data_IF_679229002264
#
_entry.id   IF_679229002264
#
_cell.length_a   1.000
_cell.length_b   1.000
_cell.length_c   1.000
_cell.angle_alpha   90.00
_cell.angle_beta   90.00
_cell.angle_gamma   90.00
#
_symmetry.space_group_name_H-M   'P 1'
#
loop_
_entity.id
_entity.type
_entity.pdbx_description
1 polymer ?
#
# COMPACT_ATOMS: atom_id res chain seq x y z
N UNK A 1 -3.81 -14.13 1.14
CA UNK A 1 -2.93 -13.68 0.97
C UNK A 1 -2.48 -12.68 0.66
N UNK A 2 -1.71 -11.65 0.54
CA UNK A 2 -1.03 -10.24 0.43
C UNK A 2 0.21 -10.59 -0.35
N UNK A 3 0.58 -9.54 -1.52
CA UNK A 3 1.79 -9.06 -2.11
C UNK A 3 1.65 -7.95 -2.53
N UNK A 4 3.21 -7.34 -2.40
CA UNK A 4 2.99 -5.87 -2.77
C UNK A 4 3.89 -5.40 -3.76
N UNK A 5 4.26 -4.70 -4.88
CA UNK A 5 4.75 -4.44 -5.53
C UNK A 5 4.97 -3.09 -5.28
N UNK A 6 6.52 -2.23 -5.36
CA UNK A 6 6.67 -0.74 -5.02
C UNK A 6 7.44 -0.46 -6.55
N UNK A 7 7.14 0.74 -6.67
CA UNK A 7 8.45 1.06 -7.95
C UNK A 7 9.87 1.39 -6.97
N UNK A 8 10.62 1.14 -8.19
CA UNK A 8 12.24 1.43 -7.66
C UNK A 8 12.51 2.16 -6.69
N UNK A 9 12.46 3.40 -6.75
CA UNK A 9 12.86 4.46 -6.03
C UNK A 9 12.40 4.52 -4.77
N UNK A 10 11.08 3.57 -4.47
CA UNK A 10 10.82 3.79 -2.82
C UNK A 10 11.21 2.61 -2.34
N UNK A 11 11.96 1.60 -2.77
CA UNK A 11 12.56 1.06 -2.39
C UNK A 11 14.16 1.41 -1.78
N UNK A 12 14.68 2.14 -2.49
CA UNK A 12 15.99 3.26 -2.42
C UNK A 12 15.57 4.19 -1.12
N UNK A 13 14.18 4.52 -1.01
CA UNK A 13 13.97 5.33 0.22
C UNK A 13 13.54 6.95 -0.45
N UNK A 14 13.00 7.03 -1.84
CA UNK A 14 13.13 8.20 -2.81
C UNK A 14 11.48 8.75 -2.90
N UNK A 15 11.20 9.83 -2.98
CA UNK A 15 10.01 10.07 -3.75
C UNK A 15 10.31 10.90 -4.99
N UNK A 16 10.02 10.69 -5.81
CA UNK A 16 9.74 11.55 -7.32
C UNK A 16 9.03 13.17 -7.17
N UNK A 17 9.38 14.30 -7.16
CA UNK A 17 9.13 15.16 -7.13
C UNK A 17 8.82 15.96 -8.60
N UNK A 18 7.76 16.07 -9.17
CA UNK A 18 6.81 16.04 -10.49
C UNK A 18 7.08 18.19 -10.75
N UNK A 19 7.25 18.56 -9.43
CA UNK A 19 7.69 20.42 -10.05
C UNK A 19 8.81 20.43 -10.25
N UNK A 20 9.92 19.65 -9.34
CA UNK A 20 11.33 20.10 -9.58
C UNK A 20 12.49 18.65 -10.43
N UNK A 21 11.12 17.68 -10.76
CA UNK A 21 11.44 16.36 -12.05
C UNK A 21 12.86 15.71 -11.67
N UNK A 22 12.83 15.66 -10.33
CA UNK A 22 14.00 15.22 -9.62
C UNK A 22 13.29 13.73 -8.13
N UNK A 23 14.06 13.04 -8.20
CA UNK A 23 13.74 12.07 -6.49
C UNK A 23 14.82 12.29 -5.60
N UNK A 24 13.90 12.86 -4.66
CA UNK A 24 14.51 13.47 -3.44
C UNK A 24 14.55 12.02 -2.16
N UNK A 25 15.65 12.03 -1.73
CA UNK A 25 15.73 11.12 -0.38
C UNK A 25 15.17 11.44 0.36
N UNK A 26 14.29 10.62 0.66
CA UNK A 26 13.41 10.74 2.39
C UNK A 26 13.93 10.49 3.70
N UNK A 27 15.20 9.33 3.17
CA UNK A 27 15.82 8.60 4.34
C UNK A 27 14.90 7.96 5.17
N UNK A 28 14.01 6.99 4.82
CA UNK A 28 13.48 6.06 5.02
C UNK A 28 14.22 5.21 6.34
N UNK A 29 13.39 5.20 7.15
CA UNK A 29 14.18 4.56 8.66
C UNK A 29 14.20 2.69 8.49
N UNK A 30 13.48 2.64 7.60
CA UNK A 30 13.44 1.07 7.37
C UNK A 30 12.75 0.48 6.31
N UNK A 31 12.66 -0.74 5.65
CA UNK A 31 12.22 -1.33 4.56
C UNK A 31 10.82 -0.77 4.49
N UNK A 32 10.84 -0.33 3.53
CA UNK A 32 8.93 0.02 3.20
C UNK A 32 8.43 -0.65 2.87
N UNK A 33 8.87 -1.98 1.59
CA UNK A 33 7.88 -2.61 1.62
C UNK A 33 7.66 -3.27 2.53
N UNK A 34 8.57 -4.34 3.91
CA UNK A 34 8.35 -4.83 4.88
C UNK A 34 7.74 -4.53 5.99
N UNK A 35 7.62 -2.86 6.33
CA UNK A 35 6.75 -2.48 6.68
C UNK A 35 5.37 -2.36 6.42
N UNK A 36 5.14 -2.00 5.58
CA UNK A 36 4.05 -1.74 4.45
C UNK A 36 3.46 -3.28 4.66
N UNK A 37 4.45 -4.56 4.22
CA UNK A 37 3.70 -5.88 4.08
C UNK A 37 3.52 -6.36 5.81
N UNK A 38 4.20 -6.18 6.92
CA UNK A 38 3.72 -6.44 8.16
C UNK A 38 2.47 -5.86 8.50
N UNK A 39 2.30 -4.32 8.26
CA UNK A 39 1.37 -3.38 8.59
C UNK A 39 -0.43 -3.90 8.06
N UNK A 40 -0.21 -4.31 6.62
CA UNK A 40 -1.40 -4.60 5.89
C UNK A 40 -1.42 -6.61 6.51
N UNK A 41 -0.53 -7.24 6.62
CA UNK A 41 -1.54 -8.50 7.49
C UNK A 41 -1.57 -8.60 8.74
N UNK A 42 -1.42 -7.36 9.58
CA UNK A 42 -1.65 -7.54 10.52
C UNK A 42 -2.84 -6.90 10.53
N UNK A 43 -3.38 -5.91 9.77
CA UNK A 43 -4.83 -5.18 9.46
C UNK A 43 -5.77 -6.08 8.71
N UNK A 44 -4.97 -6.82 8.07
CA UNK A 44 -6.04 -7.91 7.53
C UNK A 44 -6.78 -9.05 8.42
N UNK A 45 -5.90 -9.14 9.12
CA UNK A 45 -6.33 -10.19 9.87
C UNK A 45 -6.94 -9.92 11.43
N UNK A 46 -6.68 -8.64 11.56
CA UNK A 46 -8.06 -7.79 12.60
C UNK A 46 -9.28 -7.44 11.73
N UNK A 47 -9.19 -7.47 10.77
CA UNK A 47 -10.71 -7.38 9.70
C UNK A 47 -11.00 -8.78 9.98
N UNK A 48 -10.14 -9.89 9.38
CA UNK A 48 -10.89 -11.05 9.22
C UNK A 48 -10.45 -11.82 10.05
N UNK A 49 -10.96 -12.09 11.66
CA UNK A 49 -10.60 -13.07 12.17
C UNK A 49 -10.81 -14.15 12.59
N UNK A 50 -11.11 -15.18 11.73
CA UNK A 50 -11.36 -16.02 11.20
C UNK A 50 -10.69 -16.48 10.20
N UNK A 51 -10.22 -15.86 9.33
CA UNK A 51 -9.29 -15.81 8.44
C UNK A 51 -7.75 -16.85 8.48
N UNK A 52 -6.90 -17.02 7.88
CA UNK A 52 -5.40 -17.08 7.75
C UNK A 52 -4.85 -15.59 6.88
N UNK A 53 -4.34 -15.00 7.14
CA UNK A 53 -3.90 -13.96 6.58
C UNK A 53 -2.12 -14.40 6.50
N UNK A 54 -1.52 -14.26 5.38
CA UNK A 54 -0.26 -14.41 5.52
C UNK A 54 0.54 -13.40 4.13
N UNK A 55 2.05 -13.13 3.84
CA UNK A 55 2.81 -12.64 3.02
C UNK A 55 2.45 -13.84 1.76
N UNK A 56 2.60 -13.40 0.59
CA UNK A 56 3.30 -14.02 -1.08
C UNK A 56 4.66 -14.44 -1.22
N UNK A 57 5.35 -15.23 -1.13
CA UNK A 57 5.02 -16.69 -1.40
C UNK A 57 4.22 -17.53 -0.68
N UNK A 58 3.50 -18.07 -0.73
CA UNK A 58 3.01 -19.47 0.71
C UNK A 58 3.26 -20.51 0.89
N UNK A 59 3.62 -20.98 1.89
CA UNK A 59 4.44 -21.83 2.11
C UNK A 59 3.55 -22.97 2.20
N UNK A 60 1.96 -23.32 2.66
CA UNK A 60 1.45 -24.05 2.44
C UNK A 60 0.87 -24.76 1.96
N UNK A 61 -0.06 -26.40 1.95
CA UNK A 61 -0.49 -26.97 0.87
C UNK A 61 -2.18 -26.75 0.54
N UNK A 62 -2.49 -25.57 0.79
CA UNK A 62 -4.01 -25.10 0.95
C UNK A 62 -3.97 -23.98 -0.37
N UNK A 63 -4.77 -23.52 -1.30
CA UNK A 63 -4.99 -22.69 -2.18
C UNK A 63 -5.38 -21.37 -1.37
N UNK A 64 -5.15 -20.54 -1.54
CA UNK A 64 -5.82 -19.26 -0.57
C UNK A 64 -7.46 -18.76 -1.16
N UNK A 65 -7.88 -18.46 -0.35
CA UNK A 65 -9.12 -18.05 -0.65
C UNK A 65 -9.38 -16.68 -1.65
N UNK A 66 -8.67 -15.93 -0.71
CA UNK A 66 -8.39 -14.24 -1.41
C UNK A 66 -6.84 -14.48 -2.09
N UNK A 67 -6.42 -13.91 -2.91
CA UNK A 67 -4.96 -13.38 -3.15
C UNK A 67 -4.89 -11.60 -3.31
N UNK A 68 -4.59 -10.83 -2.18
CA UNK A 68 -4.61 -9.52 -2.61
C UNK A 68 -3.03 -9.34 -2.93
N UNK A 69 -3.29 -8.47 -3.92
CA UNK A 69 -2.07 -8.03 -4.92
C UNK A 69 -2.15 -6.31 -5.04
N UNK A 70 -1.29 -5.78 -4.16
CA UNK A 70 -1.22 -4.26 -4.11
C UNK A 70 -0.01 -3.97 -4.95
N UNK A 71 -0.49 -3.01 -5.85
CA UNK A 71 0.53 -2.33 -7.16
C UNK A 71 0.62 -0.93 -6.58
N UNK A 72 1.81 -0.10 -6.08
CA UNK A 72 1.97 1.03 -5.99
C UNK A 72 2.35 1.34 -7.35
N UNK A 73 2.13 2.40 -8.23
CA UNK A 73 2.56 2.93 -9.85
C UNK A 73 3.34 3.52 -9.30
N UNK A 74 2.68 4.75 -8.40
CA UNK A 74 3.64 6.13 -8.25
C UNK A 74 3.32 6.69 -7.17
N UNK A 75 4.39 6.82 -6.64
CA UNK A 75 4.63 8.25 -5.08
C UNK A 75 5.23 9.55 -5.57
N UNK A 76 4.21 10.01 -5.77
CA UNK A 76 5.51 11.31 -6.03
C UNK A 76 4.53 13.05 -5.37
N UNK A 77 5.30 14.08 -5.38
CA UNK A 77 5.17 15.14 -5.06
C UNK A 77 4.62 16.01 -6.27
N UNK A 78 3.61 17.16 -6.37
CA UNK A 78 3.29 17.96 -6.79
C UNK A 78 2.30 19.19 -6.55
N UNK A 79 2.62 20.44 -6.67
CA UNK A 79 2.10 21.46 -6.12
C UNK A 79 2.08 21.18 -4.42
N UNK A 80 2.60 20.83 -3.51
CA UNK A 80 2.59 20.64 -2.36
C UNK A 80 1.93 20.02 -1.82
N UNK A 81 1.48 18.42 -2.28
CA UNK A 81 0.24 17.45 -2.76
C UNK A 81 1.46 16.70 -2.70
N UNK A 82 1.19 15.29 -2.03
CA UNK A 82 1.84 14.02 -1.68
C UNK A 82 1.15 13.37 -2.54
N UNK A 83 1.44 12.65 -3.41
CA UNK A 83 0.48 11.77 -4.38
C UNK A 83 0.77 10.21 -4.27
N UNK A 84 -0.27 9.41 -4.26
CA UNK A 84 -0.08 7.97 -4.17
C UNK A 84 -0.66 7.53 -5.18
N UNK A 85 -0.18 6.97 -6.45
CA UNK A 85 -1.21 6.11 -7.64
C UNK A 85 -1.14 4.66 -7.85
N UNK A 86 -1.85 3.77 -7.51
CA UNK A 86 -1.16 2.03 -7.74
C UNK A 86 -3.16 1.62 -8.20
N UNK A 87 -2.77 0.80 -7.91
CA UNK A 87 -3.71 -0.54 -7.96
C UNK A 87 -3.84 -1.88 -6.76
N UNK A 88 -5.42 -2.29 -6.17
CA UNK A 88 -5.04 -3.38 -5.61
C UNK A 88 -6.02 -4.27 -6.34
N UNK A 89 -5.63 -5.42 -6.54
CA UNK A 89 -6.21 -6.54 -7.09
C UNK A 89 -6.91 -7.76 -6.21
N UNK A 90 -8.03 -8.72 -6.50
CA UNK A 90 -8.17 -9.25 -5.38
C UNK A 90 -8.82 -10.40 -6.44
N UNK A 91 -8.38 -11.69 -6.18
CA UNK A 91 -8.63 -12.36 -7.47
C UNK A 91 -9.09 -12.18 -8.74
N UNK A 92 -7.95 -11.40 -9.50
CA UNK A 92 -8.56 -10.83 -10.86
C UNK A 92 -9.05 -9.67 -10.88
N UNK A 93 -9.59 -9.00 -9.75
CA UNK A 93 -10.14 -8.10 -9.81
C UNK A 93 -9.35 -6.52 -9.46
N UNK A 94 -9.44 -5.51 -10.42
CA UNK A 94 -8.57 -4.46 -10.26
C UNK A 94 -8.98 -3.45 -9.85
N UNK A 95 -8.87 -2.84 -9.14
CA UNK A 95 -9.44 -1.88 -8.36
C UNK A 95 -8.40 -0.16 -8.31
N UNK A 96 -8.82 0.86 -8.84
CA UNK A 96 -7.63 1.86 -9.28
C UNK A 96 -7.13 2.67 -7.18
N UNK A 97 -6.32 2.61 -7.01
CA UNK A 97 -5.95 3.58 -5.55
C UNK A 97 -5.39 4.76 -5.99
N UNK A 98 -6.41 6.08 -5.21
CA UNK A 98 -5.75 7.47 -5.64
C UNK A 98 -5.70 7.91 -4.22
N UNK A 99 -4.34 8.14 -3.53
CA UNK A 99 -4.44 9.04 -2.58
C UNK A 99 -3.86 10.39 -2.27
N UNK A 100 -4.23 11.50 -2.22
CA UNK A 100 -3.76 12.44 -1.95
C UNK A 100 -3.63 13.18 -0.66
N UNK A 101 -2.85 13.54 -0.67
CA UNK A 101 -2.33 14.78 0.98
C UNK A 101 -1.67 16.04 0.71
N UNK A 102 -1.85 17.05 1.71
CA UNK A 102 -1.49 17.74 1.45
C UNK A 102 0.04 18.59 2.50
N UNK A 103 1.37 18.81 1.94
CA UNK A 103 2.26 18.81 2.63
C UNK A 103 2.02 20.61 2.90
N UNK A 104 1.48 20.43 4.49
CA UNK A 104 1.36 21.65 5.30
C UNK A 104 2.41 22.15 5.63
N UNK A 105 3.51 21.29 5.79
CA UNK A 105 5.06 21.64 6.54
C UNK A 105 6.43 21.35 5.88
N UNK A 106 7.18 20.78 6.04
CA UNK A 106 8.58 20.75 5.77
C UNK A 106 8.18 18.98 5.17
N UNK A 107 8.61 18.70 4.25
CA UNK A 107 8.34 17.31 3.44
C UNK A 107 8.98 16.12 4.69
N UNK A 108 10.00 16.40 5.28
CA UNK A 108 11.06 15.45 6.45
C UNK A 108 9.80 15.08 7.54
N UNK A 109 9.31 16.62 8.01
CA UNK A 109 8.79 16.31 9.30
C UNK A 109 7.36 15.48 9.22
N UNK A 110 6.62 15.94 7.89
CA UNK A 110 5.65 15.26 7.22
C UNK A 110 5.53 13.81 7.05
N UNK A 111 6.55 13.28 6.35
CA UNK A 111 6.66 11.73 5.68
C UNK A 111 6.29 10.70 6.44
N UNK A 112 6.55 10.36 7.89
CA UNK A 112 6.02 9.57 8.36
C UNK A 112 4.42 9.57 8.75
N UNK A 113 3.64 10.59 9.17
CA UNK A 113 2.46 11.42 9.29
C UNK A 113 1.56 10.52 7.92
N UNK A 114 2.38 11.30 6.80
CA UNK A 114 1.71 10.66 5.68
C UNK A 114 1.97 9.06 5.33
N UNK A 115 3.01 8.75 5.37
CA UNK A 115 3.17 7.22 4.76
C UNK A 115 1.91 6.71 6.12
N UNK A 116 1.41 6.52 7.25
CA UNK A 116 0.75 6.07 7.80
C UNK A 116 -1.05 6.39 7.77
N UNK A 117 -1.07 7.52 7.34
CA UNK A 117 -2.38 7.71 6.55
C UNK A 117 -2.59 6.91 5.47
N UNK A 118 -1.32 6.98 4.24
CA UNK A 118 -1.39 5.97 2.95
C UNK A 118 -1.68 4.93 3.46
N UNK A 119 -1.34 4.85 4.78
CA UNK A 119 -1.35 3.09 4.59
C UNK A 119 -2.77 2.67 5.35
N UNK A 120 -3.29 3.57 6.31
CA UNK A 120 -4.24 3.21 7.13
C UNK A 120 -5.42 3.37 4.86
N UNK A 121 -4.88 4.31 4.68
CA UNK A 121 -5.75 4.52 3.43
C UNK A 121 -6.05 2.97 2.58
N UNK A 122 -4.42 2.61 1.99
CA UNK A 122 -4.57 1.04 1.57
C UNK A 122 -5.15 0.00 1.80
N UNK A 123 -5.17 -0.13 3.00
CA UNK A 123 -5.75 -1.17 4.22
C UNK A 123 -7.32 -0.79 3.90
N UNK A 124 -7.54 -0.20 4.48
CA UNK A 124 -9.22 0.19 4.35
C UNK A 124 -9.81 0.03 3.31
N UNK A 125 -9.21 -0.11 1.78
CA UNK A 125 -9.61 -0.34 0.28
C UNK A 125 -9.38 -1.39 0.34
N UNK A 126 -8.42 -2.05 0.69
CA UNK A 126 -8.40 -3.62 0.92
C UNK A 126 -9.48 -4.64 1.49
N UNK A 127 -9.58 -3.87 2.62
CA UNK A 127 -10.76 -4.39 3.66
C UNK A 127 -11.93 -4.46 2.41
N UNK A 128 -12.02 -3.11 2.64
CA UNK A 128 -14.18 -3.11 1.43
C UNK A 128 -13.47 -3.98 0.11
N UNK A 129 -12.60 -3.88 -0.66
CA UNK A 129 -12.42 -4.92 -1.41
C UNK A 129 -12.56 -6.36 -1.08
N UNK A 130 -11.93 -6.89 -0.15
CA UNK A 130 -11.95 -8.16 0.28
C UNK A 130 -12.83 -8.31 0.52
N UNK A 131 -14.28 -7.53 1.15
CA UNK A 131 -15.59 -7.57 2.05
C UNK A 131 -16.53 -7.80 0.71
N UNK A 132 -16.52 -7.20 -0.37
CA UNK A 132 -17.14 -6.97 -1.71
C UNK A 132 -16.56 -8.13 -2.37
N UNK A 133 -15.76 -8.66 -2.74
CA UNK A 133 -15.13 -9.97 -2.95
C UNK A 133 -15.74 -11.56 -2.60
N UNK A 134 -15.90 -11.15 -1.56
CA UNK A 134 -16.74 -12.46 -0.65
C UNK A 134 -18.17 -12.73 -0.24
N UNK A 135 -18.59 -11.21 -0.57
CA UNK A 135 -19.99 -11.40 -0.52
C UNK A 135 -20.65 -11.67 -2.22
N UNK A 136 -19.94 -11.46 -3.06
CA UNK A 136 -19.86 -11.98 -4.63
C UNK A 136 -20.02 -12.99 -4.68
N UNK A 137 -19.64 -14.04 -4.29
CA UNK A 137 -19.32 -15.23 -3.87
C UNK A 137 -20.34 -16.12 -3.02
N UNK A 138 -21.14 -15.69 -2.46
CA UNK A 138 -22.24 -16.39 -1.42
C UNK A 138 -23.71 -16.32 -1.80
#
# INVERSE_FOLDING_TARGET
MMQLDLPWYMLEGKIYDKNEKKYIDIGLSEDIADWLMQRGVYYLQNSFPNATVGRYPWDFDKKPQLLVHIVIDELFVKNNTMIVEGKVFINEQAKILRFEESLNTNLYKSIDKIFAKLLAFVVTEVDRSCQEALDTHF
#
